data_IF_326440862444
#
_entry.id   IF_326440862444
#
_cell.length_a   1.000
_cell.length_b   1.000
_cell.length_c   1.000
_cell.angle_alpha   90.00
_cell.angle_beta   90.00
_cell.angle_gamma   90.00
#
_symmetry.space_group_name_H-M   'P 1'
#
loop_
_entity.id
_entity.type
_entity.pdbx_description
1 polymer ?
#
# COMPACT_ATOMS: atom_id res chain seq x y z
N UNK A 1 -4.34 8.62 11.47
CA UNK A 1 -3.81 7.32 10.77
C UNK A 1 -3.41 7.23 9.16
N UNK A 2 -2.36 8.08 8.80
CA UNK A 2 -3.09 8.97 7.31
C UNK A 2 -2.32 8.44 6.78
N UNK A 3 -2.56 6.91 5.95
CA UNK A 3 -1.89 6.22 4.95
C UNK A 3 -2.54 6.23 4.00
N UNK A 4 -1.51 6.19 2.94
CA UNK A 4 -2.16 6.27 1.43
C UNK A 4 -1.99 5.14 1.06
N UNK A 5 -3.68 4.36 -0.10
CA UNK A 5 -3.62 3.42 -0.46
C UNK A 5 -3.10 3.70 -2.03
N UNK A 6 -2.23 3.01 -2.51
CA UNK A 6 -1.57 2.60 -3.59
C UNK A 6 -2.15 1.80 -4.76
N UNK A 7 -2.71 0.75 -3.99
CA UNK A 7 -3.52 -0.10 -4.67
C UNK A 7 -4.41 -0.83 -4.06
N UNK A 8 -5.73 -1.09 -5.07
CA UNK A 8 -6.53 -1.86 -5.05
C UNK A 8 -6.65 -2.92 -5.45
N UNK A 9 -6.91 -4.24 -5.30
CA UNK A 9 -6.53 -5.69 -5.54
C UNK A 9 -8.09 -6.23 -6.22
N UNK A 10 -8.52 -6.57 -6.80
CA UNK A 10 -9.51 -7.08 -7.47
C UNK A 10 -9.72 -8.69 -8.09
N UNK A 11 -10.72 -9.00 -7.51
CA UNK A 11 -10.87 -10.15 -8.30
C UNK A 11 -11.57 -10.65 -9.64
N UNK A 12 -11.47 -12.01 -10.15
CA UNK A 12 -12.28 -12.12 -11.44
C UNK A 12 -13.58 -11.26 -11.71
N UNK A 13 -14.00 -10.91 -10.99
CA UNK A 13 -15.75 -10.45 -10.77
C UNK A 13 -15.51 -9.25 -10.34
N UNK A 14 -14.20 -8.42 -10.72
CA UNK A 14 -14.51 -6.79 -10.02
C UNK A 14 -14.56 -6.50 -8.28
N UNK A 15 -14.82 -7.57 -7.94
CA UNK A 15 -15.02 -7.37 -6.35
C UNK A 15 -13.70 -6.90 -5.54
N UNK A 16 -13.05 -5.81 -5.11
CA UNK A 16 -11.96 -5.75 -4.43
C UNK A 16 -12.33 -6.63 -2.89
N UNK A 17 -10.89 -7.69 -3.46
CA UNK A 17 -10.68 -8.56 -2.30
C UNK A 17 -9.23 -7.75 -1.40
N UNK A 18 -8.74 -6.83 -1.60
CA UNK A 18 -7.68 -6.29 -0.75
C UNK A 18 -6.86 -5.29 -1.10
N UNK A 19 -6.42 -4.31 -0.77
CA UNK A 19 -5.68 -3.09 -1.26
C UNK A 19 -4.30 -3.32 -0.43
N UNK A 20 -3.04 -2.43 -1.25
CA UNK A 20 -1.60 -2.15 -0.42
C UNK A 20 -1.80 -0.22 -0.24
N UNK A 21 -1.23 -0.14 0.63
CA UNK A 21 -1.55 1.17 1.13
C UNK A 21 0.30 1.33 1.33
N UNK A 22 0.52 2.69 1.46
CA UNK A 22 2.05 3.35 2.20
C UNK A 22 1.64 4.31 4.30
N UNK A 23 1.80 3.88 4.79
CA UNK A 23 1.39 4.46 6.08
C UNK A 23 2.86 5.60 6.41
N UNK A 24 2.67 6.81 5.91
CA UNK A 24 3.24 7.81 6.00
C UNK A 24 3.79 8.08 7.18
N UNK A 25 3.38 7.95 8.55
CA UNK A 25 3.65 7.89 9.63
C UNK A 25 4.67 7.26 10.22
N UNK A 26 4.73 6.05 9.67
CA UNK A 26 5.72 4.72 9.87
C UNK A 26 7.30 5.38 8.96
N UNK A 27 6.65 5.63 7.44
CA UNK A 27 7.66 6.78 6.80
C UNK A 27 8.11 7.50 7.52
N UNK A 28 7.45 8.57 7.83
CA UNK A 28 8.11 9.70 8.85
C UNK A 28 8.81 9.62 9.92
N UNK A 29 8.52 8.44 10.67
CA UNK A 29 9.50 7.92 11.89
C UNK A 29 10.81 7.17 11.74
N UNK A 30 10.79 6.38 10.21
CA UNK A 30 11.70 5.27 9.66
C UNK A 30 12.98 7.03 9.39
N UNK A 31 12.32 7.76 8.59
CA UNK A 31 13.19 9.16 8.01
C UNK A 31 14.16 9.52 9.49
N UNK A 32 13.03 10.21 9.82
CA UNK A 32 13.60 10.79 11.45
C UNK A 32 14.72 10.28 12.09
N UNK A 33 14.41 8.74 12.18
CA UNK A 33 15.23 7.29 13.05
C UNK A 33 16.67 7.80 12.06
N UNK A 34 16.70 8.27 10.94
CA UNK A 34 18.24 8.65 9.83
C UNK A 34 17.90 7.35 8.65
N UNK A 35 16.90 6.59 8.79
CA UNK A 35 16.94 5.10 7.85
C UNK A 35 16.91 5.96 6.16
N UNK A 36 17.01 5.38 4.97
CA UNK A 36 17.33 5.89 4.07
C UNK A 36 15.24 6.00 3.47
N UNK A 37 15.01 6.55 2.76
CA UNK A 37 14.19 7.26 1.66
C UNK A 37 13.34 5.90 1.41
N UNK A 38 14.30 5.07 0.70
CA UNK A 38 13.59 3.63 0.50
C UNK A 38 13.57 2.75 1.57
N UNK A 39 14.22 2.76 2.06
CA UNK A 39 13.88 1.56 3.23
C UNK A 39 13.05 2.18 4.19
N UNK A 40 12.63 3.43 4.38
CA UNK A 40 11.42 3.73 4.90
C UNK A 40 10.24 3.69 4.37
N UNK A 41 10.42 3.80 2.97
CA UNK A 41 9.36 3.20 2.02
C UNK A 41 8.91 1.84 1.93
N UNK A 42 9.55 0.97 2.39
CA UNK A 42 8.83 -0.19 2.17
C UNK A 42 8.85 -0.63 3.53
N UNK A 43 9.28 -0.08 4.37
CA UNK A 43 8.66 -0.17 6.29
C UNK A 43 7.64 0.06 6.15
N UNK A 44 7.24 1.07 5.25
CA UNK A 44 6.00 1.86 5.49
C UNK A 44 4.53 1.22 4.49
N UNK A 45 5.13 0.36 3.86
CA UNK A 45 4.46 -0.32 2.88
C UNK A 45 3.33 -1.70 3.69
N UNK A 46 2.40 -1.63 3.34
CA UNK A 46 1.76 -2.33 4.05
C UNK A 46 0.65 -3.03 2.96
N UNK A 47 -0.17 -4.43 3.27
CA UNK A 47 -1.29 -5.20 2.44
C UNK A 47 -2.18 -5.39 3.27
N UNK A 48 -3.41 -5.06 2.93
CA UNK A 48 -4.93 -5.76 3.47
C UNK A 48 -5.50 -6.98 2.73
N UNK A 49 -6.18 -7.61 3.27
CA UNK A 49 -6.86 -8.79 2.45
C UNK A 49 -5.67 -9.50 1.78
N UNK A 50 -6.88 -10.17 0.75
CA UNK A 50 -5.98 -11.45 -0.45
C UNK A 50 -5.38 -10.67 -1.41
N UNK A 51 -4.52 -10.17 -1.42
CA UNK A 51 -3.94 -9.38 -2.04
C UNK A 51 -3.50 -10.04 -3.27
N UNK A 52 -2.63 -11.55 -3.03
CA UNK A 52 -1.81 -12.51 -3.66
C UNK A 52 -3.13 -13.36 -4.47
N UNK A 53 -4.24 -13.58 -4.25
CA UNK A 53 -5.04 -13.75 -5.19
C UNK A 53 -5.92 -12.65 -6.25
N UNK A 54 -5.12 -11.46 -5.98
CA UNK A 54 -5.86 -10.55 -6.80
C UNK A 54 -5.37 -10.73 -8.38
N UNK A 55 -6.23 -10.59 -9.17
CA UNK A 55 -6.54 -10.99 -10.60
C UNK A 55 -6.01 -9.53 -11.58
N UNK A 56 -6.72 -8.35 -10.74
CA UNK A 56 -6.60 -7.21 -11.08
C UNK A 56 -5.81 -5.95 -10.45
N UNK A 57 -5.08 -5.21 -10.42
CA UNK A 57 -4.73 -4.19 -9.25
C UNK A 57 -5.05 -3.25 -9.99
N UNK A 58 -5.68 -1.80 -9.12
CA UNK A 58 -5.83 -0.89 -9.92
C UNK A 58 -5.32 0.60 -8.75
N UNK A 59 -4.45 1.22 -9.74
CA UNK A 59 -4.22 2.63 -9.10
C UNK A 59 -5.82 3.40 -8.36
N UNK A 60 -6.19 3.64 -7.30
CA UNK A 60 -7.23 4.89 -7.02
C UNK A 60 -7.24 6.42 -7.90
N UNK A 61 -5.85 6.39 -7.75
CA UNK A 61 -5.42 7.99 -8.09
C UNK A 61 -5.47 8.30 -9.97
N UNK A 62 -5.04 6.82 -10.92
CA UNK A 62 -4.95 6.85 -12.28
C UNK A 62 -5.72 5.81 -12.81
N UNK A 63 -6.68 6.78 -13.21
CA UNK A 63 -7.65 6.49 -14.08
C UNK A 63 -7.63 6.40 -15.43
#
# INVERSE_FOLDING_TARGET
TDGYITDLCLDKDDNIIGYKFVNFGKMEDAIKAGEDVNTAYEKAKGQYGRVDDAVRTIDPRKE
#
